data_IF_107955408033
#
_entry.id   IF_107955408033
#
_cell.length_a   1.000
_cell.length_b   1.000
_cell.length_c   1.000
_cell.angle_alpha   90.00
_cell.angle_beta   90.00
_cell.angle_gamma   90.00
#
_symmetry.space_group_name_H-M   'P 1'
#
loop_
_entity.id
_entity.type
_entity.pdbx_description
1 polymer ?
#
# COMPACT_ATOMS: atom_id res chain seq x y z
N UNK A 1 31.46 -15.61 -9.01
CA UNK A 1 31.58 -14.25 -8.28
C UNK A 1 30.95 -14.24 -7.37
N UNK A 2 31.88 -14.28 -5.90
CA UNK A 2 30.52 -13.75 -4.77
C UNK A 2 30.75 -12.28 -4.96
N UNK A 3 29.97 -11.77 -5.07
CA UNK A 3 29.22 -10.06 -5.43
C UNK A 3 29.37 -9.95 -3.52
N UNK A 4 30.17 -8.99 -3.30
CA UNK A 4 30.32 -8.16 -2.13
C UNK A 4 29.27 -6.80 -1.68
N UNK A 5 28.66 -6.53 -0.15
CA UNK A 5 27.79 -5.83 0.09
C UNK A 5 28.52 -4.69 -0.64
N UNK A 6 29.72 -4.16 -1.19
CA UNK A 6 30.08 -2.88 -1.72
C UNK A 6 29.63 -2.90 -3.06
N UNK A 7 29.94 -4.26 -3.92
CA UNK A 7 29.17 -4.08 -5.01
C UNK A 7 27.82 -4.33 -5.29
N UNK A 8 27.14 -4.31 -4.32
CA UNK A 8 25.83 -4.55 -4.38
C UNK A 8 25.12 -2.79 -3.99
N UNK A 9 25.75 -2.50 -3.01
CA UNK A 9 25.61 -0.99 -2.77
C UNK A 9 25.92 0.00 -3.82
N UNK A 10 27.08 -0.01 -4.70
CA UNK A 10 27.57 0.34 -5.79
C UNK A 10 26.81 0.68 -6.86
N UNK A 11 26.09 -0.48 -7.05
CA UNK A 11 24.91 -0.82 -8.15
C UNK A 11 23.66 -0.05 -7.77
N UNK A 12 23.46 0.44 -6.76
CA UNK A 12 22.65 0.93 -6.09
C UNK A 12 22.48 2.70 -6.45
N UNK A 13 23.98 2.95 -6.27
CA UNK A 13 24.17 4.29 -6.27
C UNK A 13 24.16 4.94 -8.04
N UNK A 14 24.70 3.78 -9.00
CA UNK A 14 24.56 4.09 -10.24
C UNK A 14 23.26 4.42 -10.83
N UNK A 15 22.36 3.03 -10.10
CA UNK A 15 20.57 3.49 -10.51
C UNK A 15 20.28 4.34 -10.46
N UNK A 16 20.25 5.11 -9.18
CA UNK A 16 19.60 6.23 -9.08
C UNK A 16 19.60 7.75 -10.14
N UNK A 17 20.60 7.56 -11.32
CA UNK A 17 20.73 8.69 -12.07
C UNK A 17 20.22 8.58 -13.47
N UNK A 18 19.84 7.63 -13.72
CA UNK A 18 19.01 7.53 -14.65
C UNK A 18 17.73 7.41 -15.02
N UNK A 19 17.01 7.35 -14.08
CA UNK A 19 15.59 7.31 -14.08
C UNK A 19 14.85 8.76 -13.55
N UNK A 20 15.48 10.01 -14.12
CA UNK A 20 14.87 11.15 -13.70
C UNK A 20 14.13 11.79 -14.65
N UNK A 21 13.94 11.18 -16.29
CA UNK A 21 13.69 11.63 -17.60
C UNK A 21 11.91 11.15 -17.31
N UNK A 22 11.40 10.60 -16.37
CA UNK A 22 9.96 10.46 -16.52
C UNK A 22 8.94 10.37 -15.14
N UNK A 23 9.60 11.09 -13.82
CA UNK A 23 9.27 11.24 -12.90
C UNK A 23 7.51 12.59 -13.72
N UNK A 24 6.73 12.48 -13.76
CA UNK A 24 5.85 13.69 -13.87
C UNK A 24 5.93 13.86 -12.33
N UNK A 25 5.99 15.13 -12.00
CA UNK A 25 5.81 16.05 -10.58
C UNK A 25 4.35 15.98 -10.65
N UNK A 26 4.05 15.21 -9.47
CA UNK A 26 2.61 15.44 -8.78
C UNK A 26 3.19 16.82 -7.94
N UNK A 27 3.26 17.35 -8.74
CA UNK A 27 3.58 18.74 -7.76
C UNK A 27 2.17 19.64 -8.33
N UNK A 28 1.40 19.40 -7.48
CA UNK A 28 -0.05 19.99 -6.43
C UNK A 28 -0.50 19.61 -5.19
N UNK A 29 -0.37 20.53 -4.44
CA UNK A 29 -0.95 19.95 -3.37
C UNK A 29 -1.69 19.59 -2.91
N UNK A 30 -2.32 18.23 -3.40
CA UNK A 30 -3.17 17.15 -2.74
C UNK A 30 -2.61 17.02 -1.40
N UNK A 31 -4.10 17.54 -0.30
CA UNK A 31 -3.60 16.68 0.90
C UNK A 31 -3.92 15.39 0.91
N UNK A 32 -2.95 14.66 2.09
CA UNK A 32 -3.06 13.10 2.35
C UNK A 32 -4.62 13.01 2.56
N UNK A 33 -5.03 11.93 1.90
CA UNK A 33 -6.92 11.66 2.23
C UNK A 33 -7.01 10.24 3.10
N UNK A 34 -7.96 10.40 3.53
CA UNK A 34 -8.38 9.06 4.65
C UNK A 34 -8.98 7.96 3.31
N UNK A 35 -8.41 6.91 3.11
CA UNK A 35 -9.14 5.64 3.17
C UNK A 35 -9.66 4.22 4.07
N UNK A 36 -10.37 3.56 4.38
CA UNK A 36 -10.09 2.82 5.42
C UNK A 36 -9.88 1.30 4.16
N UNK A 37 -9.30 0.25 4.51
CA UNK A 37 -9.20 -1.24 4.06
C UNK A 37 -10.18 -2.00 4.53
N UNK A 38 -10.82 -2.64 3.39
CA UNK A 38 -12.10 -3.00 3.96
C UNK A 38 -12.09 -4.35 5.04
N UNK A 39 -11.10 -4.62 5.03
CA UNK A 39 -10.79 -6.26 6.05
C UNK A 39 -11.21 -5.71 6.96
N UNK A 40 -10.96 -4.56 7.86
CA UNK A 40 -10.91 -3.93 9.09
C UNK A 40 -12.44 -3.55 9.53
N UNK A 41 -13.26 -4.16 8.75
CA UNK A 41 -15.09 -3.63 8.65
C UNK A 41 -15.52 -5.33 7.98
N UNK A 42 -15.26 -6.53 8.19
CA UNK A 42 -15.26 -7.43 7.08
C UNK A 42 -16.43 -7.87 7.17
N UNK A 43 -16.56 -8.38 8.18
CA UNK A 43 -18.11 -9.27 8.40
C UNK A 43 -19.08 -8.02 8.40
N UNK A 44 -18.94 -6.52 8.94
CA UNK A 44 -19.99 -5.89 8.97
C UNK A 44 -20.53 -5.68 7.29
N UNK A 45 -19.64 -5.24 5.97
CA UNK A 45 -19.30 -5.12 4.87
C UNK A 45 -19.92 -6.06 4.41
N UNK A 46 -19.80 -7.23 4.39
CA UNK A 46 -20.54 -8.44 3.84
C UNK A 46 -22.17 -8.28 4.20
N UNK A 47 -22.33 -8.17 5.20
CA UNK A 47 -23.88 -7.86 5.34
C UNK A 47 -24.84 -6.67 4.99
N UNK A 48 -24.52 -5.76 5.03
CA UNK A 48 -24.46 -3.95 4.66
C UNK A 48 -23.22 -3.66 4.14
N UNK A 49 -23.69 -3.46 2.77
CA UNK A 49 -22.28 -2.58 1.84
C UNK A 49 -22.64 -1.03 2.08
N UNK A 50 -24.12 -1.03 1.45
CA UNK A 50 -24.45 0.45 2.15
C UNK A 50 -24.36 1.48 2.95
N UNK A 51 -25.30 0.46 4.31
CA UNK A 51 -24.75 1.35 5.85
C UNK A 51 -23.56 1.41 6.31
N UNK A 52 -22.40 0.30 5.67
CA UNK A 52 -21.03 0.41 6.03
C UNK A 52 -20.58 1.51 4.84
N UNK A 53 -20.77 1.85 4.07
CA UNK A 53 -19.87 2.89 3.37
C UNK A 53 -20.64 4.41 4.07
N UNK A 54 -22.28 4.49 3.88
CA UNK A 54 -22.65 6.05 4.69
C UNK A 54 -21.77 5.88 5.99
N UNK A 55 -21.67 4.73 6.99
CA UNK A 55 -21.03 5.08 8.00
C UNK A 55 -19.75 5.58 8.02
N UNK A 56 -19.01 5.28 7.14
CA UNK A 56 -17.46 5.41 6.99
C UNK A 56 -17.71 6.36 6.70
N UNK A 57 -17.88 7.33 5.66
CA UNK A 57 -18.32 8.68 4.92
C UNK A 57 -19.09 9.61 6.20
N UNK A 58 -19.43 9.37 6.85
CA UNK A 58 -19.80 10.04 8.00
C UNK A 58 -18.68 10.03 9.21
N UNK A 59 -17.62 8.80 9.17
CA UNK A 59 -16.45 8.69 9.67
C UNK A 59 -15.55 10.11 9.06
N UNK A 60 -15.71 10.30 8.08
CA UNK A 60 -14.91 11.33 7.61
C UNK A 60 -13.82 10.59 6.29
N UNK A 61 -14.00 9.55 6.09
CA UNK A 61 -13.60 8.19 5.15
C UNK A 61 -13.99 9.24 3.77
N UNK A 62 -13.02 8.57 2.55
CA UNK A 62 -12.74 9.44 1.48
C UNK A 62 -12.99 8.52 0.33
N UNK A 63 -12.44 7.02 0.38
CA UNK A 63 -12.11 6.25 -0.13
C UNK A 63 -11.94 5.09 0.55
N UNK A 64 -12.30 3.85 -0.53
CA UNK A 64 -11.80 2.17 0.05
C UNK A 64 -11.41 1.56 -0.63
N UNK A 65 -10.73 0.53 -0.16
CA UNK A 65 -9.70 -0.73 -0.58
C UNK A 65 -10.25 -2.14 -0.42
N UNK A 66 -10.24 -2.77 -1.13
CA UNK A 66 -10.48 -4.32 -0.95
C UNK A 66 -10.19 -5.05 -2.00
N UNK A 67 -9.31 -6.64 -2.05
CA UNK A 67 -9.58 -7.15 -2.65
C UNK A 67 -10.68 -7.48 -3.35
N UNK A 68 -11.79 -8.25 -2.72
CA UNK A 68 -13.20 -8.28 -3.21
C UNK A 68 -13.73 -7.54 -4.12
N UNK A 69 -13.24 -6.30 -4.24
CA UNK A 69 -13.90 -5.39 -5.35
C UNK A 69 -13.87 -6.00 -7.06
N UNK A 70 -12.90 -6.76 -6.96
CA UNK A 70 -12.30 -7.59 -8.45
C UNK A 70 -13.43 -8.20 -9.14
N UNK A 71 -14.63 -9.17 -8.20
CA UNK A 71 -15.42 -9.91 -7.95
C UNK A 71 -16.63 -9.03 -7.86
N UNK A 72 -16.82 -8.21 -7.68
CA UNK A 72 -18.05 -7.04 -7.95
C UNK A 72 -18.62 -7.07 -9.48
N UNK A 73 -19.79 -6.65 -9.51
CA UNK A 73 -20.50 -6.51 -10.85
C UNK A 73 -20.32 -4.64 -11.04
N UNK A 74 -19.70 -4.45 -12.09
CA UNK A 74 -19.26 -2.63 -11.91
C UNK A 74 -19.88 -2.24 -12.05
N UNK A 75 -21.15 -2.36 -12.66
CA UNK A 75 -22.32 -1.06 -12.53
C UNK A 75 -22.63 -1.05 -11.01
N UNK A 76 -22.88 -2.00 -10.33
CA UNK A 76 -23.48 -1.91 -8.40
C UNK A 76 -22.31 -1.46 -8.00
N UNK A 77 -20.74 -1.50 -8.32
CA UNK A 77 -20.22 -1.10 -7.68
C UNK A 77 -19.61 0.36 -7.77
N UNK A 78 -19.50 0.93 -8.71
CA UNK A 78 -19.81 2.08 -9.38
C UNK A 78 -21.12 2.76 -8.32
N UNK A 79 -22.39 2.62 -8.56
CA UNK A 79 -23.51 2.70 -8.23
C UNK A 79 -23.42 3.00 -6.76
N UNK A 80 -22.64 1.73 -6.00
CA UNK A 80 -22.31 2.25 -4.68
C UNK A 80 -21.15 3.52 -4.31
N UNK A 81 -20.57 3.18 -5.20
CA UNK A 81 -19.33 4.38 -4.60
C UNK A 81 -19.58 5.45 -4.58
N UNK A 82 -20.57 6.10 -5.67
CA UNK A 82 -21.26 7.04 -6.27
C UNK A 82 -21.71 7.53 -5.04
N UNK A 83 -22.92 6.76 -4.87
CA UNK A 83 -23.98 7.55 -4.23
C UNK A 83 -23.41 7.95 -2.49
N UNK A 84 -22.23 7.27 -2.18
CA UNK A 84 -21.64 7.73 -0.70
C UNK A 84 -20.50 8.64 -1.09
N UNK A 85 -20.04 9.05 -2.54
CA UNK A 85 -19.07 10.06 -3.14
C UNK A 85 -17.72 9.16 -2.77
N UNK A 86 -17.59 8.02 -2.45
CA UNK A 86 -16.36 7.26 -1.47
C UNK A 86 -15.16 6.95 -2.99
N UNK A 87 -14.04 7.14 -3.26
CA UNK A 87 -12.95 6.86 -4.09
C UNK A 87 -13.10 4.93 -3.88
N UNK A 88 -12.63 4.18 -5.17
CA UNK A 88 -11.80 3.20 -4.65
C UNK A 88 -10.42 3.55 -4.80
N UNK A 89 -9.65 3.25 -4.06
CA UNK A 89 -8.30 3.99 -4.08
C UNK A 89 -7.15 2.77 -3.86
N UNK A 90 -6.18 2.49 -4.35
CA UNK A 90 -5.45 1.46 -4.61
C UNK A 90 -5.94 -0.03 -4.67
N UNK A 91 -5.54 -1.04 -5.40
CA UNK A 91 -6.11 -1.99 -5.74
C UNK A 91 -5.04 -3.39 -5.45
N UNK A 92 -5.28 -4.17 -3.78
CA UNK A 92 -4.64 -5.28 -4.04
C UNK A 92 -5.23 -6.34 -5.26
N UNK A 93 -4.27 -7.11 -5.34
CA UNK A 93 -3.73 -8.09 -6.69
C UNK A 93 -2.86 -8.91 -6.27
N UNK A 94 -3.21 -10.42 -7.34
CA UNK A 94 -1.84 -11.19 -7.52
C UNK A 94 -1.54 -10.96 -8.84
N UNK A 95 -0.56 -11.93 -8.97
CA UNK A 95 0.35 -11.54 -9.88
C UNK A 95 -0.28 -12.63 -11.19
N UNK A 96 -1.27 -13.26 -10.93
CA UNK A 96 -2.30 -13.85 -12.23
C UNK A 96 -3.21 -12.99 -12.70
N UNK A 97 -3.36 -11.16 -12.43
CA UNK A 97 -4.20 -10.13 -12.76
C UNK A 97 -3.40 -9.71 -13.69
N UNK A 98 -1.84 -10.09 -13.74
CA UNK A 98 -1.16 -9.46 -14.74
C UNK A 98 -0.92 -10.50 -16.11
N UNK A 99 -1.59 -11.21 -15.87
CA UNK A 99 -1.16 -12.78 -16.80
C UNK A 99 -1.52 -12.24 -18.27
N UNK A 100 -1.17 -12.55 -19.53
CA UNK A 100 -1.53 -12.43 -20.44
C UNK A 100 -2.80 -12.26 -21.14
N UNK A 101 -3.91 -13.38 -20.68
CA UNK A 101 -5.36 -13.67 -20.21
C UNK A 101 -6.22 -12.42 -19.60
N UNK A 102 -5.56 -11.77 -18.50
CA UNK A 102 -6.35 -10.83 -17.50
C UNK A 102 -5.85 -9.47 -17.43
N UNK A 103 -4.60 -9.63 -18.27
CA UNK A 103 -3.84 -7.77 -18.38
C UNK A 103 -4.91 -6.96 -18.58
N UNK A 104 -5.19 -6.67 -19.99
CA UNK A 104 -6.41 -6.05 -20.50
C UNK A 104 -7.31 -6.17 -19.76
N UNK A 105 -7.81 -6.84 -18.89
CA UNK A 105 -9.20 -6.68 -17.94
C UNK A 105 -8.47 -5.92 -17.10
N UNK A 106 -7.97 -6.17 -16.54
CA UNK A 106 -6.95 -5.67 -14.96
C UNK A 106 -7.26 -3.72 -15.25
N UNK A 107 -5.92 -4.03 -16.89
CA UNK A 107 -6.11 -1.95 -16.97
C UNK A 107 -7.58 -1.54 -17.31
N UNK A 108 -8.34 -2.28 -17.97
CA UNK A 108 -9.65 -1.89 -17.91
C UNK A 108 -10.63 -1.17 -16.36
N UNK A 109 -9.94 -2.46 -15.60
CA UNK A 109 -11.05 -2.06 -14.55
C UNK A 109 -10.09 -0.72 -13.92
N UNK A 110 -9.17 -0.71 -13.86
CA UNK A 110 -8.61 0.15 -13.24
C UNK A 110 -8.31 2.21 -13.93
N UNK A 111 -8.82 1.85 -15.05
CA UNK A 111 -8.80 3.15 -15.87
C UNK A 111 -10.71 3.19 -15.60
N UNK A 112 -11.37 2.43 -15.33
CA UNK A 112 -13.05 2.28 -15.03
C UNK A 112 -13.02 3.43 -13.38
N UNK A 113 -12.62 3.07 -12.61
CA UNK A 113 -12.36 3.52 -11.29
C UNK A 113 -11.41 4.27 -10.60
N UNK A 114 -10.47 4.66 -12.16
CA UNK A 114 -9.52 6.16 -11.81
C UNK A 114 -8.56 5.84 -10.79
N UNK A 115 -8.06 4.04 -10.65
CA UNK A 115 -6.91 3.26 -9.78
C UNK A 115 -5.83 3.41 -10.59
N UNK A 116 -4.79 3.99 -10.29
CA UNK A 116 -3.07 4.36 -11.04
C UNK A 116 -2.39 3.40 -9.55
N UNK A 117 -2.73 2.46 -8.94
CA UNK A 117 -1.58 2.05 -7.91
C UNK A 117 -2.28 0.36 -7.95
N UNK A 118 -1.80 -0.49 -8.40
CA UNK A 118 -1.92 -1.58 -7.78
C UNK A 118 -0.62 -2.15 -7.15
N UNK A 119 -0.68 -3.21 -6.36
CA UNK A 119 0.22 -3.68 -5.28
C UNK A 119 -0.37 -5.43 -4.77
N UNK A 120 0.78 -6.32 -4.85
CA UNK A 120 0.60 -7.33 -4.29
C UNK A 120 0.93 -7.47 -2.78
N UNK A 121 -0.47 -7.68 -1.99
CA UNK A 121 -0.51 -8.09 -0.45
C UNK A 121 0.05 -8.70 0.24
N UNK A 122 0.50 -9.65 -0.19
CA UNK A 122 1.08 -11.38 0.19
C UNK A 122 2.46 -11.67 -0.40
N UNK A 123 3.14 -12.93 -0.18
CA UNK A 123 3.19 -13.57 -1.21
C UNK A 123 3.72 -15.38 -0.15
N UNK A 124 4.25 -14.87 0.72
CA UNK A 124 4.10 -15.40 1.98
C UNK A 124 5.08 -16.11 2.92
N UNK A 125 5.09 -16.60 3.96
CA UNK A 125 6.08 -16.99 4.86
C UNK A 125 8.03 -16.78 4.92
N UNK A 126 8.55 -16.57 5.87
CA UNK A 126 9.39 -17.01 6.20
C UNK A 126 10.06 -18.57 5.62
N UNK A 127 9.34 -19.17 5.70
CA UNK A 127 9.62 -20.78 5.25
C UNK A 127 10.53 -20.68 3.88
N UNK A 128 9.89 -19.57 2.60
CA UNK A 128 10.06 -19.66 1.47
C UNK A 128 11.90 -19.52 0.94
N UNK A 129 12.27 -19.78 0.41
CA UNK A 129 13.53 -19.91 -0.06
C UNK A 129 14.00 -18.52 -0.93
N UNK A 130 15.52 -17.88 -0.56
CA UNK A 130 16.13 -16.63 -0.77
C UNK A 130 15.49 -16.88 -2.40
N UNK A 131 15.43 -17.89 -3.28
CA UNK A 131 15.51 -17.59 -4.68
C UNK A 131 13.58 -17.08 -5.32
N UNK A 132 13.13 -17.68 -4.04
CA UNK A 132 11.48 -17.93 -4.56
C UNK A 132 11.22 -15.83 -4.31
N UNK A 133 11.99 -15.60 -3.47
CA UNK A 133 11.83 -14.07 -3.06
C UNK A 133 12.21 -12.91 -4.42
N UNK A 134 13.32 -13.82 -4.62
CA UNK A 134 14.42 -13.20 -5.48
C UNK A 134 13.32 -12.72 -6.87
N UNK A 135 12.90 -14.30 -7.46
CA UNK A 135 12.32 -14.36 -8.52
C UNK A 135 10.93 -13.60 -8.01
N UNK A 136 10.26 -13.55 -7.27
CA UNK A 136 8.79 -12.94 -7.14
C UNK A 136 9.08 -11.39 -7.33
N UNK A 137 9.94 -10.68 -6.76
CA UNK A 137 10.41 -9.38 -6.86
C UNK A 137 10.90 -9.11 -8.21
N UNK A 138 11.60 -9.92 -9.14
CA UNK A 138 11.96 -9.95 -10.52
C UNK A 138 10.55 -10.28 -11.31
N UNK A 139 9.43 -10.67 -11.00
CA UNK A 139 8.36 -10.82 -11.94
C UNK A 139 7.39 -10.34 -11.45
N UNK A 140 7.60 -9.07 -10.65
CA UNK A 140 6.70 -7.76 -10.05
C UNK A 140 7.31 -6.97 -10.41
N UNK A 141 8.32 -6.54 -10.58
CA UNK A 141 9.37 -5.47 -11.53
C UNK A 141 8.79 -5.32 -13.38
N UNK A 142 8.90 -7.12 -13.44
CA UNK A 142 8.73 -7.34 -15.59
C UNK A 142 6.90 -6.78 -14.61
N UNK A 143 6.71 -6.77 -13.92
CA UNK A 143 4.92 -6.53 -14.20
C UNK A 143 4.66 -4.91 -14.12
N UNK A 144 5.23 -4.21 -13.51
CA UNK A 144 5.49 -3.07 -13.24
C UNK A 144 5.89 -2.42 -14.39
N UNK A 145 6.75 -2.71 -15.52
CA UNK A 145 7.13 -2.06 -16.39
C UNK A 145 6.16 -1.94 -17.75
N UNK A 146 5.16 -3.44 -17.39
CA UNK A 146 3.81 -3.75 -18.26
C UNK A 146 2.71 -2.86 -18.00
N UNK A 147 2.48 -2.35 -16.76
CA UNK A 147 1.60 -1.55 -16.49
C UNK A 147 1.81 -0.13 -16.49
N UNK A 148 3.42 0.57 -16.63
CA UNK A 148 3.79 1.67 -16.33
C UNK A 148 3.00 2.68 -17.98
N UNK A 149 3.26 2.08 -19.27
CA UNK A 149 2.92 2.68 -19.86
C UNK A 149 1.21 2.98 -20.15
N UNK A 150 0.61 1.92 -19.12
CA UNK A 150 -1.28 2.52 -19.02
C UNK A 150 -1.11 3.30 -17.88
N UNK A 151 -0.28 3.81 -17.37
CA UNK A 151 -0.18 4.93 -16.02
C UNK A 151 -0.84 4.38 -14.63
N UNK A 152 -0.43 2.96 -14.69
CA UNK A 152 -0.76 2.05 -13.33
C UNK A 152 0.78 1.67 -12.49
N UNK A 153 0.64 2.03 -11.23
CA UNK A 153 1.95 1.55 -10.50
C UNK A 153 1.77 0.35 -10.17
N UNK A 154 2.72 -0.29 -10.38
CA UNK A 154 2.56 -1.84 -9.54
C UNK A 154 3.77 -1.77 -7.73
N UNK A 155 3.23 -2.22 -7.15
CA UNK A 155 4.24 -2.57 -6.03
C UNK A 155 3.53 -3.49 -5.00
N UNK A 156 4.38 -3.73 -3.76
CA UNK A 156 4.05 -4.40 -3.11
C UNK A 156 3.62 -3.93 -1.57
N UNK A 157 2.73 -4.37 -0.77
CA UNK A 157 2.48 -3.95 0.72
C UNK A 157 3.32 -5.26 2.05
N UNK A 158 3.87 -4.43 3.12
CA UNK A 158 4.67 -5.31 3.51
C UNK A 158 4.08 -5.83 4.84
N UNK A 159 4.28 -7.36 5.33
CA UNK A 159 3.88 -7.48 6.85
C UNK A 159 5.54 -7.36 7.86
N UNK A 160 5.48 -7.61 8.85
CA UNK A 160 6.09 -8.11 9.22
C UNK A 160 7.47 -8.95 8.99
N UNK A 161 7.10 -10.22 8.55
CA UNK A 161 7.94 -11.12 7.45
C UNK A 161 9.14 -10.71 6.53
N UNK A 162 8.40 -9.65 6.00
CA UNK A 162 8.84 -9.33 4.96
C UNK A 162 10.58 -8.19 5.61
N UNK A 163 10.80 -7.79 6.56
CA UNK A 163 11.32 -7.07 7.20
C UNK A 163 11.80 -8.61 8.26
N UNK A 164 11.77 -9.15 9.14
CA UNK A 164 12.32 -10.06 9.87
C UNK A 164 13.10 -11.50 9.30
N UNK A 165 12.53 -11.64 8.48
CA UNK A 165 13.06 -12.61 7.56
C UNK A 165 14.65 -12.25 7.06
N UNK A 166 15.10 -13.16 7.12
CA UNK A 166 16.88 -12.86 6.62
C UNK A 166 17.56 -14.07 5.84
N UNK A 167 17.81 -13.74 4.68
CA UNK A 167 18.71 -14.69 3.92
C UNK A 167 20.20 -13.94 3.39
N UNK A 168 21.41 -14.56 4.16
CA UNK A 168 22.96 -13.71 3.66
C UNK A 168 22.53 -12.62 4.51
N UNK A 169 21.96 -11.62 5.53
CA UNK A 169 21.89 -10.59 6.36
C UNK A 169 20.68 -10.37 5.44
N UNK A 170 20.05 -10.24 4.12
CA UNK A 170 19.27 -9.32 3.31
C UNK A 170 18.29 -10.01 3.55
N UNK A 171 17.18 -8.99 3.55
CA UNK A 171 15.67 -9.00 4.31
C UNK A 171 14.58 -9.19 2.71
N UNK A 172 14.08 -9.96 2.74
CA UNK A 172 12.86 -9.63 1.47
C UNK A 172 12.33 -8.01 1.05
N UNK A 173 12.38 -7.46 1.94
CA UNK A 173 11.97 -5.87 1.83
C UNK A 173 12.91 -5.29 1.11
N UNK A 174 14.27 -5.55 1.58
CA UNK A 174 15.74 -4.95 0.93
C UNK A 174 15.19 -5.83 -0.31
N UNK A 175 14.93 -6.35 -0.85
CA UNK A 175 15.22 -7.50 -2.38
C UNK A 175 13.98 -6.88 -3.22
N UNK A 176 13.03 -5.89 -2.43
CA UNK A 176 11.66 -5.27 -2.76
C UNK A 176 12.65 -4.25 -3.28
N UNK A 177 12.99 -3.47 -2.55
CA UNK A 177 13.55 -1.91 -2.54
C UNK A 177 14.48 -1.93 -3.70
N UNK A 178 15.44 -3.02 -3.92
CA UNK A 178 16.31 -2.87 -5.06
C UNK A 178 15.64 -2.97 -6.55
N UNK A 179 14.71 -3.04 -6.33
CA UNK A 179 13.85 -2.58 -7.75
C UNK A 179 13.37 -1.41 -7.99
N UNK A 180 13.84 -0.67 -8.65
CA UNK A 180 13.34 0.70 -9.09
C UNK A 180 11.87 0.95 -9.40
N UNK A 181 11.43 0.36 -10.61
CA UNK A 181 9.87 -0.12 -10.87
C UNK A 181 9.15 0.23 -9.83
N UNK A 182 9.19 -0.83 -8.81
CA UNK A 182 8.13 -0.64 -8.00
C UNK A 182 8.18 0.01 -6.41
N UNK A 183 6.66 0.50 -6.46
CA UNK A 183 6.01 1.31 -5.88
C UNK A 183 6.05 0.82 -4.37
N UNK A 184 5.00 1.24 -3.12
CA UNK A 184 4.99 0.42 -2.06
C UNK A 184 3.70 0.94 -1.03
N UNK A 185 2.96 0.33 -0.81
CA UNK A 185 2.08 0.79 0.47
C UNK A 185 2.70 0.34 0.99
N UNK A 186 2.82 1.35 1.54
CA UNK A 186 3.83 1.11 3.33
C UNK A 186 2.82 0.74 4.09
N UNK A 187 2.52 -0.81 5.14
CA UNK A 187 2.32 -0.87 6.20
C UNK A 187 3.04 -0.14 7.00
N UNK A 188 2.71 0.98 7.59
CA UNK A 188 3.97 1.63 9.07
C UNK A 188 3.50 0.97 10.39
N UNK A 189 3.02 0.09 10.41
CA UNK A 189 2.37 -0.62 11.98
C UNK A 189 2.91 -1.38 11.98
N UNK A 190 2.79 -2.86 10.81
CA UNK A 190 3.84 -3.75 10.49
C UNK A 190 5.40 -3.82 10.58
N UNK A 191 5.87 -1.95 9.73
CA UNK A 191 6.80 -1.93 10.12
C UNK A 191 7.99 -1.38 10.90
N UNK A 192 7.29 -0.43 11.95
CA UNK A 192 7.03 -0.31 13.99
C UNK A 192 7.03 -2.01 14.28
N UNK A 193 6.22 -2.57 14.17
CA UNK A 193 6.41 -4.21 15.20
C UNK A 193 7.58 -4.87 14.66
N UNK A 194 8.10 -4.69 13.22
CA UNK A 194 9.44 -5.79 13.13
C UNK A 194 9.99 -4.94 13.63
N UNK A 195 10.60 -3.76 14.05
CA UNK A 195 11.69 -3.03 14.90
C UNK A 195 12.33 -2.05 13.94
N UNK A 196 11.41 -1.81 12.69
CA UNK A 196 11.97 -0.73 11.87
C UNK A 196 11.94 0.67 12.01
N UNK A 197 12.04 1.67 11.36
CA UNK A 197 11.98 3.34 11.02
C UNK A 197 10.81 3.41 10.20
N UNK A 198 9.39 3.50 10.31
CA UNK A 198 8.65 3.89 8.81
C UNK A 198 9.27 5.37 8.52
N UNK A 199 9.48 6.07 9.11
CA UNK A 199 9.87 7.39 8.77
C UNK A 199 11.53 7.28 8.21
N UNK A 200 12.15 6.59 8.58
CA UNK A 200 13.99 6.38 7.47
C UNK A 200 13.21 5.28 6.24
N UNK A 201 12.07 4.41 6.61
CA UNK A 201 11.98 3.48 5.10
C UNK A 201 11.38 4.70 4.51
N UNK A 202 10.20 5.88 4.57
CA UNK A 202 9.41 6.14 3.72
C UNK A 202 10.59 7.41 3.19
N UNK A 203 11.57 8.00 3.76
CA UNK A 203 12.92 8.68 3.14
C UNK A 203 13.83 7.65 2.35
N UNK A 204 13.63 6.54 2.81
CA UNK A 204 14.80 5.64 1.88
C UNK A 204 13.89 5.34 0.20
N UNK A 205 12.80 5.16 0.26
CA UNK A 205 11.80 4.71 -0.90
C UNK A 205 10.97 5.82 -1.63
N UNK A 206 11.50 7.05 -1.35
CA UNK A 206 10.90 8.54 -1.89
C UNK A 206 10.25 8.89 -3.17
N UNK A 207 8.87 9.32 -3.10
CA UNK A 207 8.56 8.97 -4.37
C UNK A 207 7.55 7.79 -4.68
N UNK A 208 8.17 6.68 -3.89
CA UNK A 208 7.94 5.29 -4.66
C UNK A 208 6.51 4.91 -3.69
N UNK A 209 5.73 5.83 -3.05
CA UNK A 209 4.81 5.22 -1.62
C UNK A 209 3.43 6.02 -2.43
N UNK A 210 3.15 5.69 -2.76
CA UNK A 210 1.19 6.39 -3.34
C UNK A 210 0.57 6.66 -2.23
N UNK A 211 -0.08 5.29 -0.94
CA UNK A 211 -0.44 5.51 -0.07
C UNK A 211 0.30 4.69 1.21
N UNK A 212 0.04 5.06 2.51
CA UNK A 212 0.15 4.01 3.56
C UNK A 212 -0.55 2.87 3.96
N UNK A 213 -0.40 1.96 4.47
CA UNK A 213 -1.32 1.57 5.60
C UNK A 213 -1.62 2.43 7.02
N UNK A 214 -2.14 3.17 6.80
CA UNK A 214 -2.49 3.70 8.42
C UNK A 214 -3.06 2.50 9.63
N UNK A 215 -1.91 1.60 9.63
CA UNK A 215 -1.82 0.63 10.83
C UNK A 215 -1.57 1.42 12.42
N UNK A 216 -1.80 0.72 13.12
CA UNK A 216 -0.99 0.83 14.80
C UNK A 216 0.30 -0.12 14.69
N UNK A 217 0.94 1.13 15.30
CA UNK A 217 2.22 -0.01 15.81
C UNK A 217 2.17 -0.50 17.32
N UNK A 218 0.83 -1.27 16.79
CA UNK A 218 0.32 -2.28 18.15
C UNK A 218 -0.76 -1.02 18.82
N UNK A 219 -1.37 -1.85 19.87
CA UNK A 219 -2.87 -1.09 20.35
C UNK A 219 -3.77 -1.81 19.19
N UNK A 220 -4.91 -0.38 19.52
CA UNK A 220 -6.48 -0.57 18.58
C UNK A 220 -6.72 0.12 17.67
N UNK A 221 -6.30 1.47 17.80
CA UNK A 221 -6.50 2.34 16.73
C UNK A 221 -5.25 3.53 16.33
N UNK A 222 -4.97 4.23 15.71
CA UNK A 222 -4.04 5.07 15.59
C UNK A 222 -3.91 6.02 16.32
N UNK A 223 -2.48 6.15 16.69
CA UNK A 223 -2.47 6.83 17.97
C UNK A 223 -3.36 6.84 19.88
N UNK A 224 -3.93 5.75 19.63
CA UNK A 224 -4.27 5.44 20.47
C UNK A 224 -3.30 4.09 21.84
N UNK A 225 -3.53 4.30 23.08
CA UNK A 225 -3.18 3.23 23.77
C UNK A 225 -2.13 2.06 23.27
N UNK A 226 -0.79 2.13 23.33
CA UNK A 226 0.20 1.17 22.93
C UNK A 226 0.80 1.10 21.53
N UNK A 227 -0.05 2.63 20.64
CA UNK A 227 0.80 2.70 19.29
C UNK A 227 1.84 3.43 19.52
N UNK A 228 3.23 2.78 18.43
CA UNK A 228 4.51 3.03 18.52
C UNK A 228 4.68 3.67 17.67
N UNK A 229 4.08 4.19 16.68
CA UNK A 229 4.11 4.56 15.50
C UNK A 229 4.75 6.26 15.85
N UNK A 230 5.86 6.88 15.36
CA UNK A 230 5.34 8.94 15.12
C UNK A 230 4.89 8.97 14.12
N UNK A 231 3.85 9.33 14.07
CA UNK A 231 2.49 10.02 13.35
C UNK A 231 2.87 11.17 12.75
N UNK A 232 3.24 12.17 13.45
CA UNK A 232 3.95 13.55 13.25
C UNK A 232 4.88 13.38 12.30
N UNK A 233 6.24 12.49 12.15
CA UNK A 233 7.40 12.40 11.67
C UNK A 233 6.77 11.62 10.32
N UNK A 234 5.70 10.41 10.50
CA UNK A 234 5.04 9.80 9.23
C UNK A 234 4.30 10.41 8.14
N UNK A 235 3.46 11.58 8.70
CA UNK A 235 2.81 12.35 8.33
C UNK A 235 3.16 13.13 6.88
N UNK A 236 4.50 13.94 7.81
CA UNK A 236 5.23 14.95 7.50
C UNK A 236 5.58 14.23 6.50
N UNK A 237 6.61 13.10 6.18
CA UNK A 237 7.35 12.59 5.27
C UNK A 237 6.12 12.24 4.09
N UNK A 238 5.41 11.29 4.19
CA UNK A 238 4.30 11.13 3.40
C UNK A 238 3.77 12.50 2.71
N UNK A 239 3.70 13.46 3.39
CA UNK A 239 2.88 14.77 2.16
C UNK A 239 3.95 15.74 1.53
N UNK A 240 5.21 15.69 2.48
CA UNK A 240 6.61 15.84 1.29
C UNK A 240 6.90 15.30 -0.35
N UNK A 241 6.66 13.42 -0.02
CA UNK A 241 6.38 12.87 -0.97
C UNK A 241 5.59 13.07 -1.37
N UNK A 242 4.30 13.38 -1.76
CA UNK A 242 2.97 13.05 -2.23
C UNK A 242 2.53 12.38 -2.39
N UNK A 243 2.69 11.15 -1.24
CA UNK A 243 1.87 10.37 -1.13
C UNK A 243 0.09 10.98 -0.65
N UNK A 244 -0.80 9.82 -1.64
CA UNK A 244 -2.00 10.67 -1.73
C UNK A 244 -3.23 9.99 -0.56
N UNK A 245 -3.12 8.74 0.12
CA UNK A 245 -3.66 8.06 0.64
C UNK A 245 -3.16 7.65 1.99
N UNK A 246 -4.08 8.32 3.20
CA UNK A 246 -3.25 7.08 4.57
C UNK A 246 -4.97 5.80 4.80
N UNK A 247 -4.61 5.00 4.35
CA UNK A 247 -5.52 3.67 4.72
C UNK A 247 -5.71 2.90 5.61
N UNK A 248 -6.58 3.29 6.51
CA UNK A 248 -6.70 3.17 7.64
C UNK A 248 -7.45 1.15 8.01
N UNK A 249 -6.17 0.34 8.73
CA UNK A 249 -6.99 -0.62 8.59
C UNK A 249 -6.55 -0.98 10.37
N UNK A 250 -7.37 -1.25 10.72
CA UNK A 250 -7.44 -1.94 12.00
C UNK A 250 -7.90 -3.62 12.22
N UNK A 251 -7.00 -4.37 12.70
CA UNK A 251 -7.08 -5.52 12.87
C UNK A 251 -7.86 -6.29 13.87
N UNK A 252 -8.86 -5.45 14.61
CA UNK A 252 -9.00 -5.89 15.93
C UNK A 252 -10.46 -6.71 15.80
N UNK A 253 -11.19 -7.86 16.42
CA UNK A 253 -12.53 -8.41 15.96
C UNK A 253 -13.12 -8.04 17.38
N UNK A 254 -13.08 -7.08 17.73
CA UNK A 254 -13.85 -6.26 18.68
C UNK A 254 -15.23 -5.43 17.89
N UNK A 255 -15.27 -4.11 18.28
CA UNK A 255 -15.93 -3.35 17.64
C UNK A 255 -14.88 -2.44 16.19
N UNK A 256 -14.50 -2.87 15.55
CA UNK A 256 -14.09 -2.32 13.99
C UNK A 256 -14.66 -1.04 13.77
N UNK A 257 -15.74 -0.17 13.67
CA UNK A 257 -16.22 0.67 13.44
C UNK A 257 -15.50 1.67 14.92
N UNK A 258 -15.81 1.20 16.26
CA UNK A 258 -14.90 2.06 17.10
C UNK A 258 -13.69 2.32 16.47
N UNK A 259 -12.72 1.14 16.32
CA UNK A 259 -11.33 1.22 16.29
C UNK A 259 -10.86 2.00 15.05
N UNK A 260 -11.82 2.14 14.00
CA UNK A 260 -11.39 2.99 12.79
C UNK A 260 -12.15 4.07 12.90
N UNK A 261 -13.12 4.68 13.81
CA UNK A 261 -13.46 6.31 14.03
C UNK A 261 -12.66 6.70 14.66
N UNK A 262 -12.02 5.84 15.89
CA UNK A 262 -10.87 6.44 16.71
C UNK A 262 -9.83 6.78 15.65
N UNK A 263 -9.29 6.22 14.62
CA UNK A 263 -8.36 6.38 14.03
C UNK A 263 -8.32 7.27 12.95
N UNK A 264 -9.41 7.24 12.24
CA UNK A 264 -10.03 8.92 11.48
C UNK A 264 -9.87 10.08 12.40
N UNK A 265 -10.50 10.07 13.57
CA UNK A 265 -10.06 11.15 14.22
C UNK A 265 -8.62 11.94 14.30
N UNK A 266 -8.03 11.19 14.64
CA UNK A 266 -6.92 11.53 15.41
C UNK A 266 -5.86 11.59 13.94
N UNK A 267 -6.43 11.00 12.64
CA UNK A 267 -5.50 11.04 11.70
C UNK A 267 -5.93 12.56 11.12
N UNK A 268 -7.42 12.57 10.85
CA UNK A 268 -7.97 13.90 10.47
C UNK A 268 -7.76 15.02 10.89
N UNK A 269 -7.26 15.38 12.25
CA UNK A 269 -6.65 16.28 12.71
C UNK A 269 -4.91 16.69 12.42
N UNK A 270 -4.73 16.07 11.86
CA UNK A 270 -3.15 15.95 11.27
C UNK A 270 -2.93 15.91 10.18
N UNK A 271 -3.74 15.72 9.18
CA UNK A 271 -3.61 15.87 7.69
C UNK A 271 -4.06 17.07 6.99
#
# INVERSE_FOLDING_TARGET
>A
MQTTRKDFMATLAAAAGAFAAGCTTYGGGRSLRLACQMWSVNEIWKKDPDGTLAKMRALGYEGVQSMAFWQWDRAKLHKLLDDHGMALVDMPISLSHVAPDKFNATVEFCREFGVDFVFVPWFGDAKKPKDAWLKFADDMAAAARKLAPHGIRMGFHNHQVEFTAKYDGVSPMEMFFARPELSFELDVGHATLAGEDPVALLKRIWGRVPSIHAKPGGGLSCGGEGDRNDWAGILAACRAMGTRWAVVECETRRDTFADIDASAKFLASRI
#
